data_IF_214415875136
#
_entry.id   IF_214415875136
#
_cell.length_a   1.000
_cell.length_b   1.000
_cell.length_c   1.000
_cell.angle_alpha   90.00
_cell.angle_beta   90.00
_cell.angle_gamma   90.00
#
_symmetry.space_group_name_H-M   'P 1'
#
loop_
_entity.id
_entity.type
_entity.pdbx_description
1 polymer ?
#
# COMPACT_ATOMS: atom_id res chain seq x y z
N UNK A 1 106.61 15.86 52.10
CA UNK A 1 107.08 17.13 51.77
C UNK A 1 106.86 17.49 50.40
N UNK A 2 105.80 18.03 50.18
CA UNK A 2 104.90 17.78 48.83
C UNK A 2 105.57 18.84 48.11
N UNK A 3 105.94 18.51 46.63
CA UNK A 3 106.83 19.19 45.86
C UNK A 3 105.77 20.33 45.28
N UNK A 4 105.70 21.72 45.38
CA UNK A 4 105.11 22.83 45.19
C UNK A 4 104.81 23.18 43.63
N UNK A 5 105.38 22.26 42.83
CA UNK A 5 104.80 22.22 41.28
C UNK A 5 103.48 21.43 41.13
N UNK A 6 103.12 20.33 41.68
CA UNK A 6 101.96 19.69 40.90
C UNK A 6 100.37 21.08 41.30
N UNK A 7 100.73 21.76 42.06
CA UNK A 7 99.58 22.54 42.64
C UNK A 7 99.98 23.92 41.62
N UNK A 8 100.83 23.97 41.17
CA UNK A 8 101.15 25.24 40.21
C UNK A 8 100.31 24.79 38.83
N UNK A 9 100.45 23.59 38.50
CA UNK A 9 99.65 22.93 37.27
C UNK A 9 98.47 22.73 37.21
N UNK A 10 97.91 22.25 38.62
CA UNK A 10 96.57 21.56 38.27
C UNK A 10 96.01 23.43 38.71
N UNK A 11 96.33 24.14 39.05
CA UNK A 11 95.86 25.82 39.08
C UNK A 11 95.64 26.18 37.91
N UNK A 12 97.02 26.21 36.66
CA UNK A 12 96.72 26.63 35.20
C UNK A 12 95.79 26.13 34.51
N UNK A 13 95.44 24.91 35.12
CA UNK A 13 94.24 24.28 34.08
C UNK A 13 92.86 24.80 34.91
N UNK A 14 92.63 25.17 35.74
CA UNK A 14 91.64 25.72 36.17
C UNK A 14 91.00 27.31 36.22
N UNK A 15 92.71 28.01 35.98
CA UNK A 15 92.73 29.52 35.21
C UNK A 15 92.10 29.55 33.76
N UNK A 16 92.25 28.48 33.03
CA UNK A 16 92.15 28.74 31.73
C UNK A 16 90.37 29.19 30.94
N UNK A 17 89.55 29.24 32.25
CA UNK A 17 87.93 29.73 32.22
C UNK A 17 87.60 30.70 32.80
N UNK A 18 88.13 31.33 31.92
CA UNK A 18 87.56 33.02 32.45
C UNK A 18 88.20 34.56 31.87
N UNK A 19 88.39 34.02 30.75
CA UNK A 19 88.90 35.22 29.71
C UNK A 19 87.67 35.98 29.87
N UNK A 20 87.90 37.10 30.03
CA UNK A 20 86.92 38.58 30.34
C UNK A 20 86.34 38.95 28.56
N UNK A 21 85.86 38.07 27.54
CA UNK A 21 85.27 38.25 26.36
C UNK A 21 83.94 38.96 26.90
N UNK A 22 83.74 39.99 26.38
CA UNK A 22 82.07 40.67 26.82
C UNK A 22 81.26 40.20 26.05
N UNK A 23 80.36 39.17 26.58
CA UNK A 23 79.47 38.73 26.21
C UNK A 23 78.37 39.70 25.35
N UNK A 24 78.39 40.14 25.96
CA UNK A 24 76.85 41.21 24.93
C UNK A 24 77.64 41.61 23.65
N UNK A 25 78.91 41.81 23.35
CA UNK A 25 79.98 42.04 22.14
C UNK A 25 79.26 40.89 20.98
N UNK A 26 78.47 41.25 19.63
CA UNK A 26 78.29 40.28 18.98
C UNK A 26 79.82 39.71 17.92
N UNK A 27 79.72 38.26 18.22
CA UNK A 27 80.68 37.70 17.66
C UNK A 27 80.44 37.10 16.03
N UNK A 28 80.96 36.66 15.24
CA UNK A 28 80.89 36.54 13.89
C UNK A 28 80.04 35.21 14.12
N UNK A 29 79.88 34.49 15.58
CA UNK A 29 78.69 33.45 15.59
C UNK A 29 77.22 34.37 15.45
N UNK A 30 76.80 34.96 15.67
CA UNK A 30 75.67 35.58 15.07
C UNK A 30 75.42 35.37 13.65
N UNK A 31 76.04 35.41 12.64
CA UNK A 31 75.42 35.46 11.05
C UNK A 31 75.34 34.45 10.94
N UNK A 32 76.56 33.03 11.75
CA UNK A 32 76.23 31.76 11.53
C UNK A 32 75.15 30.86 12.05
N UNK A 33 74.75 31.63 13.51
CA UNK A 33 73.13 30.89 13.79
C UNK A 33 72.23 31.63 12.94
N UNK A 34 72.04 32.88 12.71
CA UNK A 34 71.34 33.18 11.86
C UNK A 34 71.08 32.45 10.46
N UNK A 35 71.95 31.69 9.75
CA UNK A 35 72.03 31.02 8.45
C UNK A 35 71.43 29.66 8.86
N UNK A 36 72.23 29.21 10.12
CA UNK A 36 71.24 28.15 10.28
C UNK A 36 69.92 27.94 10.58
N UNK A 37 69.30 29.29 11.33
CA UNK A 37 68.21 29.36 11.42
C UNK A 37 67.32 29.80 10.37
N UNK A 38 67.80 30.66 9.29
CA UNK A 38 66.95 31.43 8.02
C UNK A 38 66.79 29.48 7.72
N UNK A 39 67.97 28.44 7.45
CA UNK A 39 68.19 27.14 6.35
C UNK A 39 66.66 26.40 7.80
N UNK A 40 66.63 26.38 8.28
CA UNK A 40 65.69 25.83 9.25
C UNK A 40 64.26 26.15 9.30
N UNK A 41 64.39 27.26 9.07
CA UNK A 41 63.13 28.30 9.21
C UNK A 41 62.47 28.14 7.29
N UNK A 42 63.30 27.37 6.36
CA UNK A 42 63.01 27.52 4.96
C UNK A 42 62.80 25.66 4.91
N UNK A 43 63.28 25.04 5.32
CA UNK A 43 62.69 23.49 5.91
C UNK A 43 61.25 23.16 6.68
N UNK A 44 61.38 24.41 7.60
CA UNK A 44 60.15 24.24 8.43
C UNK A 44 58.29 24.94 7.58
N UNK A 45 58.79 25.93 6.92
CA UNK A 45 58.31 26.31 5.87
C UNK A 45 57.45 25.64 4.76
N UNK A 46 58.81 25.07 4.30
CA UNK A 46 58.61 24.09 2.88
C UNK A 46 58.28 22.55 3.03
N UNK A 47 58.67 21.98 4.63
CA UNK A 47 58.58 20.86 4.23
C UNK A 47 56.68 20.23 5.61
N UNK A 48 56.65 21.51 6.62
CA UNK A 48 56.67 21.03 7.91
C UNK A 48 54.55 22.16 8.08
N UNK A 49 54.95 23.05 7.16
CA UNK A 49 53.84 23.85 7.08
C UNK A 49 52.66 23.53 6.18
N UNK A 50 52.80 22.60 5.17
CA UNK A 50 52.04 22.30 4.39
C UNK A 50 51.11 21.12 4.35
N UNK A 51 51.50 20.05 5.21
CA UNK A 51 51.09 18.68 5.74
C UNK A 51 49.88 19.44 6.65
N UNK A 52 50.33 20.37 7.32
CA UNK A 52 49.70 20.81 8.57
C UNK A 52 48.26 21.65 8.10
N UNK A 53 48.58 22.70 6.74
CA UNK A 53 47.43 23.33 6.46
C UNK A 53 46.63 22.42 5.35
N UNK A 54 47.34 21.24 4.89
CA UNK A 54 46.22 19.94 4.15
C UNK A 54 45.24 19.59 4.99
N UNK A 55 45.98 19.20 6.22
CA UNK A 55 45.04 18.19 7.22
C UNK A 55 44.08 19.36 7.60
N UNK A 56 44.74 20.63 8.08
CA UNK A 56 43.25 21.84 8.51
C UNK A 56 42.39 21.62 7.62
N UNK A 57 42.59 21.99 6.31
CA UNK A 57 41.33 22.07 4.68
C UNK A 57 40.77 20.56 4.93
N UNK A 58 41.15 19.79 4.92
CA UNK A 58 40.84 18.47 4.83
C UNK A 58 39.85 18.05 6.25
N UNK A 59 40.08 18.50 7.54
CA UNK A 59 39.45 18.59 8.23
C UNK A 59 38.05 19.77 8.32
N UNK A 60 38.22 20.84 7.61
CA UNK A 60 37.24 21.87 7.48
C UNK A 60 36.36 21.45 6.33
N UNK A 61 36.78 20.43 4.85
CA UNK A 61 35.92 20.46 4.31
C UNK A 61 35.25 19.20 4.83
N UNK A 62 35.58 18.15 5.63
CA UNK A 62 34.94 17.39 6.37
C UNK A 62 33.82 17.76 6.93
N UNK A 63 33.71 19.12 7.89
CA UNK A 63 33.00 19.27 8.18
C UNK A 63 31.62 19.73 7.41
N UNK A 64 32.29 20.79 6.18
CA UNK A 64 31.55 21.43 5.62
C UNK A 64 30.84 20.29 4.77
N UNK A 65 31.77 19.37 4.53
CA UNK A 65 30.69 17.60 3.69
C UNK A 65 29.50 17.54 4.45
N UNK A 66 29.87 16.90 6.33
CA UNK A 66 28.76 16.48 6.49
C UNK A 66 27.58 17.41 7.19
N UNK A 67 27.84 18.44 6.87
CA UNK A 67 26.76 19.52 7.04
C UNK A 67 26.19 19.40 6.31
N UNK A 68 26.72 19.66 4.75
CA UNK A 68 25.76 19.90 3.70
C UNK A 68 25.29 18.72 3.52
N UNK A 69 25.91 17.16 3.49
CA UNK A 69 25.38 15.49 3.28
C UNK A 69 23.98 15.83 4.53
N UNK A 70 23.97 16.17 5.69
CA UNK A 70 22.99 15.93 6.76
C UNK A 70 21.61 16.75 6.08
N UNK A 71 21.87 18.10 5.54
CA UNK A 71 20.87 19.15 5.33
C UNK A 71 20.01 18.33 4.01
N UNK A 72 21.00 17.84 3.19
CA UNK A 72 20.32 17.42 1.87
C UNK A 72 19.90 15.87 2.24
N UNK A 73 20.22 15.37 3.35
CA UNK A 73 19.42 14.28 3.58
C UNK A 73 18.24 14.38 4.69
N UNK A 74 18.19 15.66 5.00
CA UNK A 74 17.01 16.05 5.36
C UNK A 74 15.98 16.48 4.78
N UNK A 75 16.45 17.42 3.67
CA UNK A 75 15.69 17.69 2.56
C UNK A 75 15.22 16.38 1.83
N UNK A 76 15.61 15.56 1.68
CA UNK A 76 15.49 14.53 0.72
C UNK A 76 14.34 13.73 1.93
N UNK A 77 14.58 13.70 2.97
CA UNK A 77 13.77 13.00 4.21
C UNK A 77 12.30 13.46 4.04
N UNK A 78 12.18 15.23 4.42
CA UNK A 78 11.18 15.87 4.12
C UNK A 78 10.30 15.31 2.73
N UNK A 79 11.06 15.30 1.55
CA UNK A 79 10.13 15.30 0.52
C UNK A 79 9.99 14.16 0.47
N UNK A 80 10.50 12.77 0.53
CA UNK A 80 10.00 11.37 0.47
C UNK A 80 9.19 11.00 1.13
N UNK A 81 8.79 11.81 2.71
CA UNK A 81 7.38 11.74 3.52
C UNK A 81 6.32 12.43 2.63
N UNK A 82 6.54 13.95 2.39
CA UNK A 82 5.80 13.96 1.90
C UNK A 82 5.07 13.53 0.25
N UNK A 83 6.16 12.83 -0.23
CA UNK A 83 5.36 11.88 -1.11
C UNK A 83 4.60 10.91 -0.70
N UNK A 84 5.16 10.06 0.21
CA UNK A 84 4.94 8.93 1.12
C UNK A 84 3.75 9.18 1.84
N UNK A 85 2.79 10.75 2.23
CA UNK A 85 1.90 11.04 3.08
C UNK A 85 1.04 11.12 1.74
N UNK A 86 1.30 12.14 0.46
CA UNK A 86 0.65 12.15 -0.78
C UNK A 86 -0.03 10.49 -1.41
N UNK A 87 0.71 9.51 -1.35
CA UNK A 87 0.82 8.29 -2.02
C UNK A 87 -0.79 7.46 -1.07
N UNK A 88 -0.52 7.63 0.41
CA UNK A 88 -1.55 7.16 1.50
C UNK A 88 -2.68 7.96 0.82
N UNK A 89 -2.94 9.29 0.76
CA UNK A 89 -4.14 9.60 0.52
C UNK A 89 -4.75 9.71 -0.50
N UNK A 90 -4.14 9.65 -1.76
CA UNK A 90 -4.70 8.95 -3.26
C UNK A 90 -5.07 8.03 -2.63
N UNK A 91 -4.42 6.85 -2.28
CA UNK A 91 -4.48 5.42 -2.24
C UNK A 91 -5.85 5.17 -1.25
N UNK A 92 -6.04 6.14 -0.12
CA UNK A 92 -7.12 6.06 0.79
C UNK A 92 -8.69 6.41 0.14
N UNK A 93 -8.67 7.31 -0.97
CA UNK A 93 -9.52 7.95 -1.25
C UNK A 93 -10.04 7.12 -2.56
N UNK A 94 -9.05 6.67 -3.72
CA UNK A 94 -8.75 5.99 -4.41
C UNK A 94 -10.01 4.14 -4.07
N UNK A 95 -9.50 3.93 -3.19
CA UNK A 95 -9.89 2.40 -2.01
C UNK A 95 -11.41 3.05 -1.45
N UNK A 96 -11.84 4.28 -1.32
CA UNK A 96 -13.12 5.02 -0.84
C UNK A 96 -13.89 5.11 -2.32
N UNK A 97 -13.52 5.40 -3.25
CA UNK A 97 -14.26 5.40 -4.60
C UNK A 97 -14.51 3.92 -4.87
N UNK A 98 -13.48 3.12 -5.03
CA UNK A 98 -13.38 1.61 -5.38
C UNK A 98 -14.59 1.11 -4.81
N UNK A 99 -14.97 1.19 -3.51
CA UNK A 99 -15.84 0.49 -2.23
C UNK A 99 -17.47 1.05 -2.99
N UNK A 100 -17.42 2.44 -2.93
CA UNK A 100 -18.71 3.50 -3.65
C UNK A 100 -18.95 2.70 -5.02
N UNK A 101 -17.94 2.43 -6.15
CA UNK A 101 -18.49 1.66 -7.39
C UNK A 101 -19.03 0.48 -7.03
N UNK A 102 -18.10 -0.46 -6.35
CA UNK A 102 -18.66 -1.75 -5.73
C UNK A 102 -20.23 -1.52 -5.62
N UNK A 103 -20.64 -0.88 -4.35
CA UNK A 103 -21.85 -0.91 -3.41
C UNK A 103 -22.99 -0.60 -4.49
N UNK A 104 -22.83 0.64 -5.43
CA UNK A 104 -23.36 0.52 -6.39
C UNK A 104 -23.38 -0.08 -7.53
N UNK A 105 -22.59 -0.60 -8.09
CA UNK A 105 -23.06 -1.97 -9.00
C UNK A 105 -23.54 -2.95 -8.26
N UNK A 106 -23.20 -3.33 -6.96
CA UNK A 106 -24.01 -4.58 -6.62
C UNK A 106 -25.55 -4.27 -6.26
N UNK A 107 -25.87 -3.17 -5.91
CA UNK A 107 -26.99 -2.62 -5.99
C UNK A 107 -27.65 -2.78 -6.75
N UNK A 108 -27.34 -2.08 -8.38
CA UNK A 108 -27.96 -2.68 -9.74
C UNK A 108 -28.09 -4.04 -9.91
N UNK A 109 -26.91 -4.70 -9.78
CA UNK A 109 -27.46 -6.19 -9.95
C UNK A 109 -28.33 -6.92 -8.90
N UNK A 110 -28.75 -6.99 -7.92
CA UNK A 110 -29.59 -6.67 -7.03
C UNK A 110 -30.94 -6.59 -7.62
N UNK A 111 -31.29 -5.09 -7.82
CA UNK A 111 -32.30 -4.46 -8.99
C UNK A 111 -32.61 -5.24 -9.94
N UNK A 112 -31.31 -5.42 -10.73
CA UNK A 112 -31.68 -6.45 -12.20
C UNK A 112 -32.08 -7.57 -11.82
N UNK A 113 -31.57 -8.72 -11.28
CA UNK A 113 -32.28 -9.60 -10.34
C UNK A 113 -33.40 -9.90 -10.34
N UNK A 114 -33.63 -8.62 -9.20
CA UNK A 114 -35.58 -8.26 -8.49
C UNK A 114 -36.16 -8.71 -10.23
N UNK A 115 -35.88 -7.37 -10.74
CA UNK A 115 -37.01 -7.58 -11.99
C UNK A 115 -36.73 -8.30 -12.84
N UNK A 116 -35.87 -9.42 -12.97
CA UNK A 116 -35.91 -10.50 -13.71
C UNK A 116 -36.79 -11.57 -13.09
N UNK A 117 -36.76 -11.63 -12.00
CA UNK A 117 -37.38 -12.56 -11.17
C UNK A 117 -39.17 -12.31 -10.60
N UNK A 118 -38.80 -11.01 -10.99
CA UNK A 118 -40.85 -10.54 -10.95
C UNK A 118 -40.83 -10.55 -12.45
N UNK A 119 -40.54 -10.69 -13.49
CA UNK A 119 -41.08 -10.95 -14.78
C UNK A 119 -41.22 -12.65 -15.28
N UNK A 120 -40.05 -13.40 -14.31
CA UNK A 120 -40.19 -14.79 -14.41
C UNK A 120 -41.24 -14.95 -13.64
N UNK A 121 -41.82 -14.52 -12.50
CA UNK A 121 -42.88 -14.93 -11.98
C UNK A 121 -43.99 -14.81 -12.36
N UNK A 122 -44.09 -13.18 -13.08
CA UNK A 122 -45.61 -12.87 -14.08
C UNK A 122 -45.69 -13.88 -15.42
N UNK A 123 -44.53 -14.18 -15.78
CA UNK A 123 -44.41 -15.12 -16.50
C UNK A 123 -45.59 -16.73 -16.58
N UNK A 124 -44.55 -17.10 -15.43
CA UNK A 124 -45.25 -18.31 -14.67
C UNK A 124 -46.82 -18.43 -14.38
N UNK A 125 -47.07 -17.50 -13.56
CA UNK A 125 -48.52 -16.81 -13.14
C UNK A 125 -49.31 -16.90 -14.20
N UNK A 126 -48.98 -16.05 -15.26
CA UNK A 126 -49.84 -16.44 -16.94
C UNK A 126 -49.73 -17.84 -17.09
N UNK A 127 -48.80 -18.57 -17.18
CA UNK A 127 -48.97 -19.80 -18.03
C UNK A 127 -49.78 -20.26 -17.09
N UNK A 128 -49.74 -20.41 -15.79
CA UNK A 128 -50.68 -21.56 -14.58
C UNK A 128 -52.21 -21.16 -14.58
N UNK A 129 -52.18 -19.88 -15.28
CA UNK A 129 -53.80 -19.27 -15.14
C UNK A 129 -54.58 -19.91 -16.28
N UNK A 130 -53.47 -20.04 -17.03
CA UNK A 130 -54.06 -20.12 -18.98
C UNK A 130 -54.26 -21.88 -18.66
N UNK A 131 -53.04 -22.99 -18.30
CA UNK A 131 -53.38 -24.23 -17.62
C UNK A 131 -54.49 -24.49 -16.89
N UNK A 132 -54.65 -23.56 -15.95
CA UNK A 132 -55.99 -23.93 -14.81
C UNK A 132 -57.26 -23.33 -16.00
N UNK A 133 -57.15 -22.22 -17.29
CA UNK A 133 -58.70 -22.33 -17.50
C UNK A 133 -58.52 -23.67 -18.42
N UNK A 134 -57.70 -24.59 -19.11
CA UNK A 134 -57.85 -26.09 -20.05
C UNK A 134 -58.18 -26.22 -18.70
N UNK A 135 -57.98 -26.62 -18.00
CA UNK A 135 -57.91 -27.80 -16.40
C UNK A 135 -59.46 -27.52 -16.52
N UNK A 136 -60.01 -26.79 -16.01
CA UNK A 136 -61.47 -26.03 -16.12
C UNK A 136 -62.10 -26.55 -17.02
N UNK A 137 -61.80 -25.93 -18.47
CA UNK A 137 -62.95 -26.01 -19.62
C UNK A 137 -62.48 -27.88 -20.21
N UNK A 138 -61.81 -28.40 -19.64
CA UNK A 138 -61.93 -29.94 -19.82
C UNK A 138 -62.69 -30.88 -18.65
N UNK A 139 -62.60 -30.60 -17.37
CA UNK A 139 -63.32 -30.67 -16.55
C UNK A 139 -64.84 -30.83 -16.52
N UNK A 140 -64.89 -29.39 -17.22
CA UNK A 140 -66.42 -29.13 -17.20
C UNK A 140 -67.15 -30.08 -18.77
N UNK A 141 -66.38 -30.30 -19.54
CA UNK A 141 -66.63 -30.80 -20.69
C UNK A 141 -67.06 -32.57 -19.84
N UNK A 142 -66.09 -32.94 -19.23
CA UNK A 142 -66.11 -34.49 -18.78
C UNK A 142 -67.58 -34.53 -17.69
N UNK A 143 -67.94 -33.18 -16.86
CA UNK A 143 -68.89 -33.71 -15.86
C UNK A 143 -70.47 -33.25 -16.67
N UNK A 144 -70.02 -32.49 -17.76
CA UNK A 144 -71.55 -32.28 -18.83
C UNK A 144 -71.78 -34.11 -19.43
N UNK A 145 -70.86 -35.00 -20.07
CA UNK A 145 -71.07 -36.10 -20.32
C UNK A 145 -71.02 -36.87 -19.12
N UNK A 146 -70.69 -36.62 -17.90
CA UNK A 146 -71.36 -37.10 -16.89
C UNK A 146 -72.36 -37.36 -15.59
N UNK A 147 -73.09 -35.99 -16.07
CA UNK A 147 -74.07 -35.39 -15.39
C UNK A 147 -75.60 -36.37 -16.22
N UNK A 148 -75.55 -36.96 -17.55
CA UNK A 148 -76.54 -37.35 -17.74
C UNK A 148 -76.86 -38.54 -17.68
N UNK A 149 -75.65 -39.99 -17.12
CA UNK A 149 -75.47 -40.67 -16.42
C UNK A 149 -76.01 -40.71 -14.91
N UNK A 150 -75.14 -39.85 -14.19
CA UNK A 150 -75.93 -40.10 -13.00
C UNK A 150 -77.21 -39.35 -12.71
N UNK A 151 -77.88 -38.28 -13.63
CA UNK A 151 -79.14 -37.79 -13.09
C UNK A 151 -80.11 -39.29 -13.76
N UNK A 152 -79.98 -39.93 -14.36
CA UNK A 152 -80.54 -41.58 -14.84
C UNK A 152 -80.03 -42.69 -13.72
N UNK A 153 -79.35 -42.63 -13.48
CA UNK A 153 -79.18 -43.11 -12.13
C UNK A 153 -79.90 -42.78 -10.47
N UNK A 154 -80.15 -41.20 -10.92
CA UNK A 154 -80.48 -41.22 -9.60
C UNK A 154 -82.43 -41.35 -9.52
N UNK A 155 -82.58 -40.91 -11.37
CA UNK A 155 -83.83 -41.04 -11.17
C UNK A 155 -84.83 -42.55 -11.25
N UNK A 156 -83.20 -43.78 -11.87
CA UNK A 156 -83.69 -45.11 -11.23
C UNK A 156 -83.94 -45.13 -9.84
N UNK A 157 -83.16 -44.58 -9.08
CA UNK A 157 -83.27 -44.95 -7.90
C UNK A 157 -84.43 -44.83 -7.46
N UNK A 158 -85.05 -43.17 -7.40
CA UNK A 158 -86.33 -42.62 -7.52
C UNK A 158 -87.33 -43.28 -7.39
N UNK A 159 -87.53 -43.59 -8.74
CA UNK A 159 -88.64 -44.51 -9.46
C UNK A 159 -88.70 -45.85 -9.05
N UNK A 160 -87.86 -46.59 -8.75
CA UNK A 160 -87.63 -47.92 -8.06
C UNK A 160 -87.48 -48.90 -9.25
N UNK A 161 -87.35 -48.24 -10.59
CA UNK A 161 -87.13 -49.14 -11.73
C UNK A 161 -85.72 -48.65 -12.51
N UNK A 162 -85.45 -49.66 -13.54
CA UNK A 162 -84.47 -49.16 -14.79
C UNK A 162 -84.59 -47.79 -15.49
N UNK A 163 -84.04 -47.12 -15.93
CA UNK A 163 -84.01 -46.19 -16.45
C UNK A 163 -82.95 -45.89 -17.00
N UNK A 164 -83.56 -46.45 -18.41
CA UNK A 164 -81.77 -46.74 -19.46
C UNK A 164 -81.80 -44.96 -20.40
N UNK A 165 -80.57 -44.32 -20.24
CA UNK A 165 -80.69 -43.24 -20.84
C UNK A 165 -80.80 -43.45 -22.53
N UNK A 166 -80.76 -44.66 -23.06
CA UNK A 166 -81.20 -45.16 -24.60
C UNK A 166 -82.62 -44.65 -24.99
N UNK A 167 -83.46 -44.99 -23.83
CA UNK A 167 -84.93 -45.36 -23.85
C UNK A 167 -85.44 -44.03 -24.72
N UNK A 168 -85.05 -42.88 -23.53
CA UNK A 168 -86.29 -41.63 -23.91
C UNK A 168 -85.98 -40.96 -25.26
N UNK A 169 -85.02 -40.91 -25.96
CA UNK A 169 -84.94 -40.43 -26.95
C UNK A 169 -85.54 -41.19 -28.31
N UNK A 170 -85.93 -42.51 -28.11
CA UNK A 170 -86.54 -43.43 -28.85
C UNK A 170 -88.24 -43.36 -29.24
N UNK A 171 -88.60 -43.25 -27.60
CA UNK A 171 -90.06 -42.85 -27.56
C UNK A 171 -90.37 -41.60 -28.45
N UNK A 172 -89.75 -40.54 -28.29
CA UNK A 172 -90.21 -39.53 -28.64
C UNK A 172 -90.25 -39.12 -30.50
N UNK A 173 -89.20 -40.06 -30.73
CA UNK A 173 -89.37 -40.06 -32.52
C UNK A 173 -90.52 -41.34 -32.89
N UNK A 174 -90.78 -42.05 -32.45
CA UNK A 174 -92.07 -42.33 -32.87
C UNK A 174 -93.19 -42.23 -32.64
N UNK A 175 -93.69 -41.01 -31.83
CA UNK A 175 -94.95 -40.26 -31.24
C UNK A 175 -95.21 -39.48 -32.12
N UNK A 176 -94.56 -39.05 -33.22
CA UNK A 176 -94.30 -37.21 -33.98
C UNK A 176 -94.90 -38.18 -35.61
N UNK A 177 -94.97 -39.52 -36.11
CA UNK A 177 -95.47 -39.97 -37.35
C UNK A 177 -96.47 -40.90 -37.21
N UNK A 178 -97.68 -40.37 -36.11
CA UNK A 178 -99.04 -41.33 -36.41
C UNK A 178 -100.23 -40.38 -35.84
#
# INVERSE_FOLDING_TARGET
>A
MGDPTSLASAVKFAAEEGGQSNFLIPNGTFFFVLAIFLVVLGVIGTFVVPPILRVLKERDNMVAKTQADSKKAAEQFAAADADYEKALKEARVEAGAFRDNARTEGRKVIDDARARAEQQVAEMLAQANEQLKRERDAVELDLRSNVGAISATLASRVLGVEVSPAAATSEATSKATR
#
